data_IF_819863413520
#
_entry.id   IF_819863413520
#
_cell.length_a   1.000
_cell.length_b   1.000
_cell.length_c   1.000
_cell.angle_alpha   90.00
_cell.angle_beta   90.00
_cell.angle_gamma   90.00
#
_symmetry.space_group_name_H-M   'P 1'
#
loop_
_entity.id
_entity.type
_entity.pdbx_description
1 polymer ?
#
# COMPACT_ATOMS: atom_id res chain seq x y z
N UNK A 1 6.33 -10.42 9.91
CA UNK A 1 5.57 -11.63 9.21
C UNK A 1 4.47 -12.16 8.61
N UNK A 2 3.67 -11.66 7.64
CA UNK A 2 2.23 -11.69 7.60
C UNK A 2 2.17 -12.82 6.46
N UNK A 3 1.30 -13.48 6.57
CA UNK A 3 1.22 -15.03 6.55
C UNK A 3 0.58 -14.72 4.51
N UNK A 4 0.90 -15.52 3.77
CA UNK A 4 0.06 -16.01 2.66
C UNK A 4 -0.52 -17.31 2.78
N UNK A 5 -2.08 -16.34 3.17
CA UNK A 5 -3.09 -16.87 2.88
C UNK A 5 -3.51 -16.17 1.46
N UNK A 6 -3.80 -17.75 0.25
CA UNK A 6 -4.03 -17.19 -1.00
C UNK A 6 -5.77 -16.38 -1.00
N UNK A 7 -5.87 -15.99 -0.13
CA UNK A 7 -7.64 -15.00 -0.40
C UNK A 7 -7.04 -13.26 0.33
N UNK A 8 -7.22 -13.01 -0.95
CA UNK A 8 -7.83 -11.06 -0.47
C UNK A 8 -8.30 -10.81 0.74
N UNK A 9 -8.35 -10.40 1.24
CA UNK A 9 -9.07 -10.39 2.62
C UNK A 9 -10.71 -9.37 2.08
N UNK A 10 -11.72 -9.70 2.04
CA UNK A 10 -12.85 -8.86 1.86
C UNK A 10 -13.81 -8.34 2.81
N UNK A 11 -13.00 -8.10 3.96
CA UNK A 11 -13.57 -7.32 5.21
C UNK A 11 -14.13 -6.10 4.65
N UNK A 12 -13.41 -5.04 3.85
CA UNK A 12 -14.02 -4.04 3.49
C UNK A 12 -15.25 -3.99 2.66
N UNK A 13 -15.69 -2.82 2.61
CA UNK A 13 -16.85 -2.78 1.48
C UNK A 13 -16.54 -2.86 -0.21
N UNK A 14 -17.50 -2.95 -0.61
CA UNK A 14 -17.09 -3.18 -2.57
C UNK A 14 -16.61 -1.52 -2.80
N UNK A 15 -16.96 -0.43 -2.52
CA UNK A 15 -17.39 0.74 -3.12
C UNK A 15 -15.73 1.17 -2.71
N UNK A 16 -15.54 1.20 -1.55
CA UNK A 16 -14.21 1.39 -0.86
C UNK A 16 -12.62 0.60 -1.46
N UNK A 17 -12.88 -0.53 -1.84
CA UNK A 17 -12.05 -1.18 -2.13
C UNK A 17 -11.49 -1.04 -3.48
N UNK A 18 -13.01 -0.45 -4.45
CA UNK A 18 -12.60 0.01 -5.81
C UNK A 18 -12.09 1.32 -5.89
N UNK A 19 -12.50 2.28 -4.66
CA UNK A 19 -11.87 3.71 -4.80
C UNK A 19 -10.13 3.31 -4.30
N UNK A 20 -9.93 2.42 -3.19
CA UNK A 20 -8.78 2.29 -3.13
C UNK A 20 -8.05 1.58 -4.00
N UNK A 21 -8.29 0.89 -4.90
CA UNK A 21 -7.54 0.54 -6.14
C UNK A 21 -7.15 1.48 -7.33
N UNK A 22 -8.26 2.32 -7.52
CA UNK A 22 -7.77 3.34 -8.36
C UNK A 22 -7.12 4.35 -7.55
N UNK A 23 -6.67 4.80 -6.55
CA UNK A 23 -5.98 5.54 -5.92
C UNK A 23 -4.70 4.35 -5.88
N UNK A 24 -4.34 3.33 -5.60
CA UNK A 24 -3.17 2.20 -5.84
C UNK A 24 -2.65 2.78 -7.15
N UNK A 25 -3.43 2.98 -7.81
CA UNK A 25 -2.93 2.74 -9.76
C UNK A 25 -2.28 3.72 -10.11
N UNK A 26 -2.55 5.46 -9.40
CA UNK A 26 -2.21 6.66 -9.28
C UNK A 26 -0.50 6.75 -8.79
N UNK A 27 -0.90 6.07 -7.48
CA UNK A 27 0.43 6.60 -6.51
C UNK A 27 1.32 5.28 -6.91
N UNK A 28 1.36 4.04 -7.67
CA UNK A 28 2.31 3.21 -8.15
C UNK A 28 2.96 4.33 -8.97
N UNK A 29 2.84 5.19 -9.95
CA UNK A 29 3.20 6.35 -10.95
C UNK A 29 3.25 7.43 -10.45
N UNK A 30 2.82 8.25 -9.22
CA UNK A 30 3.34 9.39 -8.33
C UNK A 30 4.40 9.38 -7.09
N UNK A 31 4.09 8.25 -6.61
CA UNK A 31 5.01 8.04 -5.41
C UNK A 31 6.46 6.81 -5.22
N UNK A 32 7.89 7.41 -5.37
CA UNK A 32 8.44 6.49 -5.46
C UNK A 32 8.54 5.55 -4.68
N UNK A 33 8.39 5.26 -3.31
CA UNK A 33 8.03 4.32 -2.59
C UNK A 33 7.08 3.20 -2.88
N UNK A 34 6.49 3.94 -3.51
CA UNK A 34 4.59 3.32 -4.32
C UNK A 34 5.33 1.80 -5.12
N UNK A 35 6.24 2.90 -6.30
CA UNK A 35 6.65 2.13 -7.31
C UNK A 35 7.27 1.11 -7.13
N UNK A 36 8.60 1.27 -6.61
CA UNK A 36 9.16 0.53 -5.97
C UNK A 36 8.56 -0.81 -5.19
N UNK A 37 8.19 -0.52 -4.98
CA UNK A 37 7.36 -1.93 -4.04
C UNK A 37 6.54 -2.52 -4.94
N UNK A 38 6.20 -1.49 -5.89
CA UNK A 38 5.44 -2.69 -7.20
C UNK A 38 6.33 -3.46 -8.27
N UNK A 39 7.24 -2.81 -8.57
CA UNK A 39 8.58 -3.20 -9.37
C UNK A 39 9.19 -4.44 -8.64
N UNK A 40 9.57 -4.16 -7.47
CA UNK A 40 9.92 -5.57 -6.44
C UNK A 40 9.02 -6.85 -6.50
N UNK A 41 7.68 -6.00 -6.71
CA UNK A 41 6.95 -7.68 -6.30
C UNK A 41 6.98 -7.88 -7.59
N UNK A 42 6.52 -6.95 -8.80
CA UNK A 42 6.46 -7.64 -10.22
C UNK A 42 7.44 -8.78 -10.68
N UNK A 43 8.88 -8.00 -10.77
CA UNK A 43 10.32 -8.71 -10.64
C UNK A 43 10.22 -9.96 -10.12
N UNK A 44 9.75 -10.39 -8.86
CA UNK A 44 9.83 -11.62 -8.12
C UNK A 44 8.86 -12.50 -8.78
N UNK A 45 8.24 -12.20 -9.91
CA UNK A 45 7.33 -13.00 -10.72
C UNK A 45 5.93 -13.16 -10.07
N UNK A 46 5.82 -12.04 -9.30
CA UNK A 46 4.28 -12.55 -8.78
C UNK A 46 2.87 -11.29 -9.77
N UNK A 47 1.83 -11.82 -9.72
CA UNK A 47 0.75 -11.48 -10.38
C UNK A 47 0.49 -9.68 -9.91
N UNK A 48 0.29 -9.51 -11.17
CA UNK A 48 0.44 -7.82 -11.17
C UNK A 48 -0.72 -6.93 -10.36
N UNK A 49 -1.96 -8.13 -10.06
CA UNK A 49 -2.98 -7.97 -9.03
C UNK A 49 -3.15 -7.69 -8.00
N UNK A 50 -1.97 -8.74 -7.26
CA UNK A 50 -1.54 -8.99 -5.87
C UNK A 50 -0.23 -7.45 -5.81
N UNK A 51 0.32 -7.29 -6.98
CA UNK A 51 1.46 -6.00 -6.68
C UNK A 51 0.68 -4.92 -6.38
N UNK A 52 -0.57 -4.70 -6.84
CA UNK A 52 -1.11 -3.32 -6.83
C UNK A 52 -1.94 -3.33 -5.35
N UNK A 53 -2.76 -4.88 -4.91
CA UNK A 53 -3.20 -4.69 -3.29
C UNK A 53 -2.25 -4.75 -2.78
N UNK A 54 -1.11 -5.49 -3.16
CA UNK A 54 0.15 -4.85 -1.79
C UNK A 54 0.24 -2.86 -1.68
N UNK A 55 0.09 -2.37 -3.16
CA UNK A 55 0.47 -0.69 -2.52
C UNK A 55 -0.97 -0.14 -1.73
N UNK A 56 -1.99 -0.94 -2.19
CA UNK A 56 -3.09 -0.74 -1.61
C UNK A 56 -3.34 -0.68 -0.14
N UNK A 57 -2.45 -1.81 0.31
CA UNK A 57 -2.27 -2.36 2.42
C UNK A 57 -1.03 -1.02 2.83
N UNK A 58 0.25 -0.36 1.80
CA UNK A 58 0.67 0.20 2.35
C UNK A 58 -0.19 1.56 2.52
N UNK A 59 -0.82 2.22 1.37
CA UNK A 59 -1.30 3.15 1.63
C UNK A 59 -2.63 3.24 3.06
N UNK A 60 -2.86 2.12 3.41
CA UNK A 60 -3.91 2.16 4.08
C UNK A 60 -3.52 2.25 5.92
N UNK A 61 -1.99 1.41 5.68
CA UNK A 61 -1.44 1.73 6.87
C UNK A 61 -0.48 2.73 6.82
N UNK A 62 -0.19 3.77 5.70
CA UNK A 62 0.22 4.89 6.29
C UNK A 62 -0.69 5.79 6.57
N UNK A 63 -2.35 5.98 5.84
CA UNK A 63 -3.66 6.61 6.37
C UNK A 63 -3.58 6.42 7.98
N UNK A 64 -3.27 4.90 8.36
CA UNK A 64 -3.36 5.09 9.52
C UNK A 64 -2.80 5.55 10.85
N UNK A 65 -1.52 5.55 10.52
CA UNK A 65 0.21 6.08 11.25
C UNK A 65 0.16 7.73 11.16
N UNK A 66 -0.57 8.52 9.83
CA UNK A 66 -1.00 9.90 9.89
C UNK A 66 -2.63 10.27 10.87
N UNK A 67 -3.71 9.61 10.62
CA UNK A 67 -4.33 9.81 11.83
C UNK A 67 -4.50 9.15 12.80
N UNK A 68 -3.58 8.16 13.55
CA UNK A 68 -3.59 7.96 14.88
C UNK A 68 -2.51 8.73 15.81
N UNK A 69 -1.13 9.70 14.49
CA UNK A 69 -0.12 10.14 14.83
C UNK A 69 -0.54 12.09 15.21
N UNK A 70 -1.48 12.44 14.24
CA UNK A 70 -1.44 13.69 14.01
C UNK A 70 -1.10 14.36 12.99
N UNK A 71 0.24 13.58 12.46
CA UNK A 71 1.59 14.31 12.40
C UNK A 71 1.12 14.13 10.62
N UNK A 72 1.44 15.55 9.45
CA UNK A 72 0.81 15.22 8.19
C UNK A 72 2.03 13.63 7.56
N UNK A 73 2.10 13.00 6.50
CA UNK A 73 2.38 12.49 5.86
C UNK A 73 3.66 13.37 5.47
N UNK A 74 4.78 12.82 5.53
CA UNK A 74 6.50 13.01 5.15
C UNK A 74 6.76 11.69 4.36
N UNK A 75 7.10 12.21 3.09
CA UNK A 75 7.86 10.93 2.03
C UNK A 75 9.27 10.47 2.92
N UNK A 76 9.97 11.05 3.18
CA UNK A 76 10.95 10.93 3.90
C UNK A 76 11.19 10.93 5.50
N UNK A 77 10.16 10.42 5.96
CA UNK A 77 10.09 9.88 7.53
C UNK A 77 10.87 8.88 7.98
N UNK A 78 12.07 9.32 8.53
CA UNK A 78 13.41 9.01 9.15
C UNK A 78 12.68 8.77 10.69
N UNK A 79 12.48 7.09 11.23
CA UNK A 79 12.13 7.89 12.20
C UNK A 79 13.66 7.80 13.49
N UNK A 80 13.13 8.81 13.89
CA UNK A 80 13.91 9.26 15.26
C UNK A 80 13.81 8.25 16.08
N UNK A 81 14.80 7.33 15.79
CA UNK A 81 15.12 6.48 16.99
C UNK A 81 15.54 7.38 18.25
N UNK A 82 14.74 6.69 19.07
CA UNK A 82 15.23 7.39 20.71
C UNK A 82 16.06 6.04 21.61
#
# INVERSE_FOLDING_TARGET
MVFYTVRISKIGGKQLRHTLYMCALNAKATNAGCKELYDRLVGKGKNKKLAIIAVCNKLLKQVFGVVQSGILYQDNFCKKTA
#
